data_IF_941417773735
#
_entry.id   IF_941417773735
#
_cell.length_a   1.000
_cell.length_b   1.000
_cell.length_c   1.000
_cell.angle_alpha   90.00
_cell.angle_beta   90.00
_cell.angle_gamma   90.00
#
_symmetry.space_group_name_H-M   'P 1'
#
loop_
_entity.id
_entity.type
_entity.pdbx_description
1 polymer ?
#
# COMPACT_ATOMS: atom_id res chain seq x y z
N UNK A 1 34.04 32.90 6.99
CA UNK A 1 33.51 33.42 6.06
C UNK A 1 33.97 32.83 4.60
N UNK A 2 33.24 32.22 3.84
CA UNK A 2 33.18 32.31 2.47
C UNK A 2 31.73 32.16 2.05
N UNK A 3 30.68 32.85 1.96
CA UNK A 3 29.86 32.23 1.21
C UNK A 3 29.58 32.62 -0.01
N UNK A 4 29.43 31.41 -0.80
CA UNK A 4 29.45 31.77 -2.11
C UNK A 4 27.71 31.69 -2.65
N UNK A 5 27.43 33.06 -3.01
CA UNK A 5 26.10 33.10 -3.79
C UNK A 5 26.09 32.83 -5.05
N UNK A 6 25.39 31.55 -5.01
CA UNK A 6 25.21 30.99 -6.67
C UNK A 6 24.09 31.44 -7.06
N UNK A 7 24.01 32.94 -7.81
CA UNK A 7 23.07 33.64 -8.67
C UNK A 7 22.33 32.39 -9.60
N UNK A 8 21.11 31.94 -9.55
CA UNK A 8 20.41 31.28 -10.24
C UNK A 8 19.83 32.83 -11.44
N UNK A 9 20.26 32.75 -12.55
CA UNK A 9 20.15 33.15 -13.43
C UNK A 9 18.49 32.73 -13.69
N UNK A 10 17.15 33.27 -13.55
CA UNK A 10 16.42 32.76 -14.22
C UNK A 10 16.15 33.37 -16.12
N UNK A 11 16.59 31.77 -16.10
CA UNK A 11 16.29 31.35 -17.90
C UNK A 11 14.82 32.27 -18.44
N UNK A 12 14.77 33.12 -18.93
CA UNK A 12 13.80 33.80 -19.56
C UNK A 12 13.37 32.48 -20.84
N UNK A 13 12.03 31.86 -20.73
CA UNK A 13 12.07 30.88 -21.70
C UNK A 13 11.15 31.85 -22.09
N UNK A 14 11.29 32.10 -23.61
CA UNK A 14 10.84 32.83 -24.76
C UNK A 14 9.74 31.30 -24.83
N UNK A 15 8.36 31.56 -24.92
CA UNK A 15 7.06 31.03 -24.78
C UNK A 15 7.02 30.88 -26.61
N UNK A 16 8.08 29.76 -26.85
CA UNK A 16 7.64 30.11 -28.78
C UNK A 16 6.09 29.42 -29.11
N UNK A 17 5.06 30.58 -29.39
CA UNK A 17 3.60 30.35 -30.06
C UNK A 17 3.79 29.49 -31.14
N UNK A 18 2.96 28.36 -30.60
CA UNK A 18 3.40 27.66 -31.74
C UNK A 18 2.22 27.80 -33.22
N UNK A 19 3.42 28.19 -33.81
CA UNK A 19 2.42 28.38 -35.80
C UNK A 19 2.01 27.21 -36.60
N UNK A 20 1.16 27.23 -37.07
CA UNK A 20 0.20 26.37 -38.17
C UNK A 20 1.23 26.84 -39.37
N UNK A 21 1.34 25.16 -39.36
CA UNK A 21 2.23 25.04 -41.12
C UNK A 21 1.37 25.19 -42.73
N UNK A 22 0.12 25.27 -42.57
CA UNK A 22 -0.36 25.60 -43.39
C UNK A 22 -0.62 26.69 -43.56
N UNK A 23 -1.13 27.76 -42.66
CA UNK A 23 -1.59 29.01 -42.46
C UNK A 23 -0.76 30.17 -42.27
N UNK A 24 0.15 29.71 -41.29
CA UNK A 24 1.06 30.70 -40.41
C UNK A 24 0.70 31.76 -39.84
N UNK A 25 -0.22 30.99 -39.15
CA UNK A 25 -1.45 31.87 -38.01
C UNK A 25 -1.18 30.80 -36.61
N UNK A 26 -1.09 31.07 -35.64
CA UNK A 26 -1.24 30.86 -34.42
C UNK A 26 -2.19 30.03 -34.02
N UNK A 27 -1.66 28.69 -33.43
CA UNK A 27 -2.30 27.22 -33.16
C UNK A 27 -2.92 27.65 -31.53
N UNK A 28 -4.40 28.57 -31.87
CA UNK A 28 -4.71 28.98 -30.58
C UNK A 28 -6.40 27.87 -29.70
N UNK A 29 -6.79 26.96 -31.29
CA UNK A 29 -7.99 25.83 -31.10
C UNK A 29 -7.00 24.45 -31.01
N UNK A 30 -8.44 23.60 -30.28
CA UNK A 30 -8.03 22.55 -30.69
C UNK A 30 -9.66 21.50 -31.26
N UNK A 31 -8.99 20.55 -32.14
CA UNK A 31 -10.46 19.88 -32.84
C UNK A 31 -10.41 18.83 -32.00
N UNK A 32 -11.56 18.58 -31.13
CA UNK A 32 -12.01 16.98 -30.28
C UNK A 32 -12.18 15.86 -31.23
N UNK A 33 -12.33 15.87 -32.09
CA UNK A 33 -12.74 14.69 -33.11
C UNK A 33 -11.15 14.37 -33.99
N UNK A 34 -10.41 15.30 -34.15
CA UNK A 34 -9.26 14.78 -34.66
C UNK A 34 -8.67 14.66 -33.84
N UNK A 35 -8.53 15.14 -32.17
CA UNK A 35 -7.21 15.27 -31.73
C UNK A 35 -6.15 16.34 -31.82
N UNK A 36 -6.14 16.99 -32.56
CA UNK A 36 -5.86 17.91 -33.53
C UNK A 36 -5.43 19.87 -32.73
N UNK A 37 -4.67 20.58 -32.51
CA UNK A 37 -4.15 21.72 -32.31
C UNK A 37 -4.55 22.33 -34.14
N UNK A 38 -5.23 23.07 -34.00
CA UNK A 38 -5.54 24.03 -35.02
C UNK A 38 -5.35 25.38 -34.78
N UNK A 39 -5.38 26.24 -36.13
CA UNK A 39 -5.64 28.21 -36.48
C UNK A 39 -7.12 28.21 -36.30
N UNK A 40 -7.11 28.73 -36.55
CA UNK A 40 -8.62 29.60 -36.83
C UNK A 40 -8.95 29.67 -38.63
N UNK A 41 -8.30 29.46 -39.64
CA UNK A 41 -8.15 29.27 -40.81
C UNK A 41 -8.35 27.92 -41.29
N UNK A 42 -7.90 26.88 -40.55
CA UNK A 42 -8.07 25.09 -40.03
C UNK A 42 -9.67 25.18 -39.92
N UNK A 43 -10.60 25.75 -39.15
CA UNK A 43 -11.41 25.48 -38.93
C UNK A 43 -12.31 25.89 -39.86
N UNK A 44 -11.93 26.87 -40.47
CA UNK A 44 -13.31 27.19 -41.59
C UNK A 44 -12.99 26.60 -43.19
N UNK A 45 -11.73 25.67 -42.90
CA UNK A 45 -11.38 24.74 -44.34
C UNK A 45 -11.42 23.14 -44.19
N UNK A 46 -11.27 22.63 -42.74
CA UNK A 46 -11.07 21.57 -43.17
C UNK A 46 -11.78 20.95 -41.26
N UNK A 47 -12.39 21.61 -40.72
CA UNK A 47 -13.17 21.11 -39.23
C UNK A 47 -14.24 22.02 -39.27
N UNK A 48 -14.92 22.32 -40.27
CA UNK A 48 -16.32 23.37 -39.96
C UNK A 48 -16.88 22.83 -39.21
N UNK A 49 -17.42 21.27 -39.60
CA UNK A 49 -18.05 20.31 -38.63
C UNK A 49 -18.30 19.33 -37.90
N UNK A 50 -16.89 20.06 -37.32
CA UNK A 50 -16.44 19.02 -36.45
C UNK A 50 -16.28 20.50 -34.93
N UNK A 51 -16.52 19.32 -34.10
CA UNK A 51 -16.24 19.63 -32.08
C UNK A 51 -14.93 20.29 -32.10
N UNK A 52 -14.23 21.65 -32.09
CA UNK A 52 -13.53 22.20 -31.22
C UNK A 52 -13.99 23.76 -30.75
N UNK A 53 -13.17 23.98 -29.75
CA UNK A 53 -13.14 24.90 -28.77
C UNK A 53 -11.33 25.72 -28.87
N UNK A 54 -11.17 26.47 -28.04
CA UNK A 54 -10.07 27.32 -27.14
C UNK A 54 -9.33 26.40 -27.29
N UNK A 55 -7.81 26.69 -27.29
CA UNK A 55 -6.86 25.40 -26.37
C UNK A 55 -7.39 25.82 -24.36
N UNK A 56 -7.28 27.16 -24.46
CA UNK A 56 -7.57 27.45 -22.96
C UNK A 56 -8.93 27.19 -22.65
N UNK A 57 -10.24 26.78 -23.12
CA UNK A 57 -11.43 26.05 -22.68
C UNK A 57 -11.22 24.74 -22.63
N UNK A 58 -10.66 24.10 -23.62
CA UNK A 58 -10.30 22.79 -23.66
C UNK A 58 -9.92 22.17 -22.24
N UNK A 59 -8.42 22.44 -22.62
CA UNK A 59 -7.47 22.56 -21.24
C UNK A 59 -8.06 22.86 -19.73
N UNK A 60 -9.04 23.99 -19.59
CA UNK A 60 -9.40 23.90 -18.39
C UNK A 60 -10.31 23.16 -17.93
N UNK A 61 -11.22 22.32 -19.10
CA UNK A 61 -12.28 21.11 -19.07
C UNK A 61 -11.32 20.12 -18.29
N UNK A 62 -10.18 19.63 -19.13
CA UNK A 62 -9.74 18.45 -19.29
C UNK A 62 -8.90 18.87 -18.12
N UNK A 63 -8.10 19.68 -17.01
CA UNK A 63 -7.48 19.63 -16.11
C UNK A 63 -8.61 19.76 -14.80
N UNK A 64 -10.16 20.02 -14.97
CA UNK A 64 -10.81 19.59 -13.99
C UNK A 64 -11.45 18.13 -14.00
N UNK A 65 -11.34 17.41 -15.41
CA UNK A 65 -11.94 16.22 -15.19
C UNK A 65 -10.66 15.46 -14.36
N UNK A 66 -9.31 15.98 -15.12
CA UNK A 66 -8.55 15.29 -14.62
C UNK A 66 -8.33 15.14 -12.68
N UNK A 67 -8.70 16.52 -12.41
CA UNK A 67 -8.50 16.41 -10.75
C UNK A 67 -9.66 15.92 -10.59
N UNK A 68 -10.36 15.37 -10.89
CA UNK A 68 -11.77 14.53 -10.23
C UNK A 68 -11.86 13.61 -10.08
N UNK A 69 -10.68 12.59 -11.08
CA UNK A 69 -10.55 11.21 -11.52
C UNK A 69 -9.73 10.94 -10.30
N UNK A 70 -8.57 12.61 -10.09
CA UNK A 70 -7.20 12.00 -9.00
C UNK A 70 -8.09 11.78 -8.09
N UNK A 71 -8.64 12.81 -7.51
CA UNK A 71 -9.45 12.87 -6.36
C UNK A 71 -10.40 11.47 -6.26
N UNK A 72 -11.04 11.00 -6.66
CA UNK A 72 -11.26 9.87 -6.55
C UNK A 72 -10.47 8.43 -6.86
N UNK A 73 -9.42 8.27 -7.64
CA UNK A 73 -8.35 7.50 -7.15
C UNK A 73 -7.66 7.71 -5.65
N UNK A 74 -7.50 8.59 -5.31
CA UNK A 74 -6.90 8.92 -4.04
C UNK A 74 -7.75 9.01 -2.73
N UNK A 75 -8.75 8.75 -2.50
CA UNK A 75 -9.89 9.17 -1.45
C UNK A 75 -10.26 8.03 -1.85
N UNK A 76 -10.90 6.75 -2.65
CA UNK A 76 -11.84 6.03 -3.03
C UNK A 76 -10.53 4.72 -2.67
N UNK A 77 -9.92 4.75 -3.82
CA UNK A 77 -9.17 3.19 -4.04
C UNK A 77 -8.06 2.99 -3.14
N UNK A 78 -6.93 4.45 -3.13
CA UNK A 78 -5.66 4.42 -1.98
C UNK A 78 -6.09 4.24 -0.74
N UNK A 79 -7.25 5.07 -0.11
CA UNK A 79 -8.22 5.03 1.17
C UNK A 79 -8.66 3.55 1.46
N UNK A 80 -9.23 2.56 1.04
CA UNK A 80 -9.69 1.93 0.92
C UNK A 80 -8.26 0.67 1.03
N UNK A 81 -7.49 1.12 -0.01
CA UNK A 81 -6.55 0.02 0.47
C UNK A 81 -5.64 0.15 2.06
N UNK A 82 -5.13 1.60 2.19
CA UNK A 82 -5.12 1.60 3.59
C UNK A 82 -5.58 0.82 4.56
N UNK A 83 -7.14 1.44 4.51
CA UNK A 83 -8.10 0.22 5.74
C UNK A 83 -7.35 -1.22 5.58
N UNK A 84 -7.26 -1.77 4.44
CA UNK A 84 -7.10 -3.41 4.39
C UNK A 84 -6.03 -3.18 4.91
N UNK A 85 -5.12 -2.82 4.74
CA UNK A 85 -3.74 -2.75 4.96
C UNK A 85 -3.75 -2.68 6.78
N UNK A 86 -4.01 -1.53 6.95
CA UNK A 86 -4.73 -1.68 9.06
C UNK A 86 -5.28 -2.81 9.19
N UNK A 87 -6.31 -3.11 8.89
CA UNK A 87 -7.05 -4.46 9.37
C UNK A 87 -6.56 -5.88 8.90
N UNK A 88 -5.92 -5.86 7.96
CA UNK A 88 -4.71 -7.06 7.65
C UNK A 88 -3.68 -7.60 9.39
N UNK A 89 -2.99 -5.65 9.02
CA UNK A 89 -1.55 -5.72 10.45
C UNK A 89 -2.63 -5.86 11.56
N UNK A 90 -3.66 -5.64 12.37
CA UNK A 90 -3.96 -6.06 12.98
C UNK A 90 -4.74 -7.57 13.54
N UNK A 91 -4.76 -7.81 12.01
CA UNK A 91 -5.73 -9.43 12.19
C UNK A 91 -3.93 -10.50 12.07
N UNK A 92 -3.10 -10.04 11.91
CA UNK A 92 -1.61 -10.76 12.19
C UNK A 92 -1.07 -10.72 13.62
N UNK A 93 -1.33 -9.38 14.21
CA UNK A 93 -1.15 -9.68 15.38
C UNK A 93 -2.09 -10.19 16.35
N UNK A 94 -3.29 -9.88 16.18
CA UNK A 94 -4.28 -10.43 17.33
C UNK A 94 -3.83 -12.39 16.69
N UNK A 95 -3.67 -12.93 15.76
CA UNK A 95 -3.31 -14.09 15.11
C UNK A 95 -1.90 -14.65 15.63
N UNK A 96 -0.78 -14.09 15.76
CA UNK A 96 0.22 -14.25 16.78
C UNK A 96 -0.02 -13.95 17.65
N UNK A 97 -0.71 -13.15 19.03
CA UNK A 97 -0.80 -13.45 19.89
C UNK A 97 -1.84 -14.39 20.51
N UNK A 98 -2.54 -14.87 19.64
CA UNK A 98 -3.42 -16.11 20.00
C UNK A 98 -2.54 -17.29 20.01
N UNK A 99 -2.00 -17.68 19.11
CA UNK A 99 -0.62 -18.56 18.57
C UNK A 99 0.40 -18.84 19.91
N UNK A 100 1.11 -17.64 20.36
CA UNK A 100 1.45 -18.02 21.42
C UNK A 100 0.78 -18.36 22.49
N UNK A 101 -0.32 -17.43 22.36
CA UNK A 101 -1.32 -18.35 23.89
C UNK A 101 -1.19 -19.99 23.91
N UNK A 102 -2.13 -20.29 22.98
CA UNK A 102 -2.38 -21.53 22.71
C UNK A 102 -0.84 -22.69 22.63
N UNK A 103 0.55 -21.93 22.42
CA UNK A 103 1.50 -22.61 22.67
C UNK A 103 1.81 -22.67 24.08
N UNK A 104 1.52 -21.37 25.13
CA UNK A 104 1.71 -21.32 26.03
C UNK A 104 0.67 -22.38 26.91
N UNK A 105 -0.53 -22.71 26.84
CA UNK A 105 -1.34 -23.77 27.27
C UNK A 105 -0.95 -24.99 27.18
N UNK A 106 -0.29 -25.21 25.54
CA UNK A 106 0.34 -26.75 25.80
C UNK A 106 1.21 -27.12 26.74
N UNK A 107 2.60 -26.16 26.64
CA UNK A 107 3.50 -26.34 27.01
C UNK A 107 3.43 -26.57 29.01
N UNK A 108 2.32 -25.58 29.41
CA UNK A 108 1.90 -26.07 30.75
C UNK A 108 1.43 -27.55 30.62
N UNK A 109 0.43 -27.71 29.98
CA UNK A 109 0.03 -29.30 29.89
C UNK A 109 0.91 -30.16 30.06
N UNK A 110 1.91 -30.15 28.93
CA UNK A 110 3.26 -30.59 28.77
C UNK A 110 3.70 -30.70 29.99
N UNK A 111 3.67 -29.77 31.09
CA UNK A 111 5.26 -29.91 32.40
C UNK A 111 4.33 -30.37 33.21
N UNK A 112 2.58 -30.48 33.32
CA UNK A 112 1.70 -30.76 34.05
C UNK A 112 1.67 -32.74 34.29
N UNK A 113 2.10 -32.73 33.23
CA UNK A 113 1.82 -34.09 32.75
C UNK A 113 3.39 -35.02 32.99
N UNK A 114 4.57 -34.32 32.67
CA UNK A 114 5.57 -34.72 32.93
C UNK A 114 5.89 -34.57 34.35
N UNK A 115 5.44 -33.29 35.30
CA UNK A 115 5.43 -34.00 36.61
C UNK A 115 4.76 -34.54 37.25
N UNK A 116 3.22 -35.40 36.99
CA UNK A 116 2.55 -36.44 37.39
C UNK A 116 3.14 -37.99 36.97
N UNK A 117 3.79 -37.74 36.05
CA UNK A 117 4.53 -38.88 36.15
C UNK A 117 6.15 -38.97 36.44
N UNK A 118 6.28 -37.91 36.96
CA UNK A 118 7.77 -38.01 37.86
C UNK A 118 7.16 -38.71 39.47
N UNK A 119 5.99 -37.92 39.77
CA UNK A 119 5.45 -38.07 41.50
C UNK A 119 5.31 -39.43 41.37
N UNK A 120 4.31 -40.13 40.03
CA UNK A 120 4.37 -41.80 40.20
C UNK A 120 5.12 -42.57 39.85
N UNK A 121 6.33 -42.27 39.49
CA UNK A 121 7.40 -42.82 39.21
C UNK A 121 8.51 -42.97 40.45
N UNK A 122 8.67 -41.68 41.17
CA UNK A 122 9.14 -41.95 42.36
C UNK A 122 7.90 -42.82 44.11
N UNK A 123 6.85 -42.53 43.78
CA UNK A 123 5.78 -43.63 44.12
C UNK A 123 6.07 -44.98 43.98
N UNK A 124 5.93 -45.32 43.17
CA UNK A 124 6.62 -46.35 42.87
C UNK A 124 7.83 -47.02 43.02
N UNK A 125 9.07 -46.15 42.66
CA UNK A 125 10.49 -46.57 43.40
C UNK A 125 10.32 -46.78 44.44
N UNK A 126 9.48 -45.87 45.52
CA UNK A 126 9.34 -46.15 46.81
C UNK A 126 8.84 -47.66 47.66
N UNK A 127 7.57 -47.55 46.90
CA UNK A 127 6.29 -48.87 47.45
C UNK A 127 7.68 -50.18 47.34
N UNK A 128 8.45 -50.46 45.53
CA UNK A 128 9.30 -51.41 45.69
C UNK A 128 10.29 -51.06 46.25
N UNK A 129 11.52 -50.37 47.10
CA UNK A 129 12.12 -50.30 47.71
C UNK A 129 11.78 -50.84 49.26
N UNK A 130 10.49 -50.33 49.72
CA UNK A 130 10.06 -50.87 51.35
C UNK A 130 9.95 -52.22 51.01
N UNK A 131 9.11 -52.68 49.87
CA UNK A 131 8.79 -53.98 49.97
C UNK A 131 9.65 -55.28 49.27
N UNK A 132 10.83 -54.44 49.55
CA UNK A 132 12.55 -55.70 49.22
C UNK A 132 12.73 -55.93 50.85
N UNK A 133 12.73 -54.51 51.46
CA UNK A 133 13.21 -54.92 52.70
C UNK A 133 12.68 -55.13 54.01
N UNK A 134 11.29 -55.17 53.61
CA UNK A 134 9.96 -56.13 54.68
C UNK A 134 10.50 -57.55 54.13
N UNK A 135 10.66 -58.24 52.91
CA UNK A 135 11.24 -59.45 52.07
C UNK A 135 12.25 -59.94 53.18
N UNK A 136 13.36 -58.62 52.85
CA UNK A 136 14.39 -58.75 53.37
C UNK A 136 14.59 -59.41 55.08
N UNK A 137 13.69 -58.69 55.80
CA UNK A 137 13.71 -58.65 57.33
C UNK A 137 13.15 -60.59 57.44
N UNK A 138 12.12 -60.77 56.53
CA UNK A 138 11.11 -61.87 56.73
C UNK A 138 12.43 -63.22 56.29
N UNK A 139 13.75 -63.49 55.71
CA UNK A 139 14.31 -64.01 55.55
C UNK A 139 15.43 -64.55 56.15
N UNK A 140 15.77 -63.03 57.33
CA UNK A 140 16.99 -63.54 58.55
C UNK A 140 15.94 -63.71 59.65
#
# INVERSE_FOLDING_TARGET
MATSSSGNQTRSHEEHIPMCKKHDLTIDMICEDCGKLICSKCVKLDHMDHKWDTIAISSSLRRRELKEYLLKITNEIIGQLDNKIEATDKHMEDNKASYKNEVLKLQNHYDAIVKEVNEIKEEKENSLKDSLDEKKIRTM
#
